data_IF_912475103338
#
_entry.id   IF_912475103338
#
_cell.length_a   1.000
_cell.length_b   1.000
_cell.length_c   1.000
_cell.angle_alpha   90.00
_cell.angle_beta   90.00
_cell.angle_gamma   90.00
#
_symmetry.space_group_name_H-M   'P 1'
#
loop_
_entity.id
_entity.type
_entity.pdbx_description
1 polymer ?
#
# COMPACT_ATOMS: atom_id res chain seq x y z
N UNK A 1 18.64 3.90 -30.95
CA UNK A 1 19.19 2.97 -30.07
C UNK A 1 18.01 3.19 -28.83
N UNK A 2 16.96 2.09 -28.58
CA UNK A 2 15.69 2.27 -27.69
C UNK A 2 16.40 1.10 -26.42
N UNK A 3 16.71 1.87 -25.51
CA UNK A 3 17.33 0.82 -24.40
C UNK A 3 15.74 0.48 -23.67
N UNK A 4 14.87 -0.83 -24.16
CA UNK A 4 14.09 -1.46 -23.80
C UNK A 4 14.82 -2.47 -22.48
N UNK A 5 14.55 -1.74 -20.97
CA UNK A 5 15.09 -1.88 -19.90
C UNK A 5 14.10 -3.00 -19.57
N UNK A 6 14.01 -4.41 -20.23
CA UNK A 6 13.57 -5.53 -20.02
C UNK A 6 13.89 -5.64 -18.23
N UNK A 7 12.53 -5.67 -17.43
CA UNK A 7 12.48 -5.68 -16.06
C UNK A 7 12.45 -7.00 -16.05
N UNK A 8 13.89 -7.63 -15.93
CA UNK A 8 14.19 -9.08 -16.12
C UNK A 8 14.18 -9.53 -14.27
N UNK A 9 14.47 -8.38 -13.05
CA UNK A 9 14.37 -8.64 -11.75
C UNK A 9 12.53 -7.89 -11.16
N UNK A 10 11.60 -8.75 -11.07
CA UNK A 10 10.56 -8.00 -10.63
C UNK A 10 11.57 -9.01 -8.91
N UNK A 11 11.87 -8.12 -8.56
CA UNK A 11 12.74 -8.05 -7.49
C UNK A 11 11.45 -7.50 -6.73
N UNK A 12 11.64 -7.67 -5.32
CA UNK A 12 10.52 -8.21 -4.62
C UNK A 12 11.01 -6.75 -3.59
N UNK A 13 11.55 -5.81 -4.29
CA UNK A 13 12.34 -4.17 -3.82
C UNK A 13 11.25 -3.44 -2.66
N UNK A 14 9.75 -3.99 -2.96
CA UNK A 14 8.90 -2.58 -1.93
C UNK A 14 8.07 -3.82 -1.06
N UNK A 15 7.36 -3.29 -0.20
CA UNK A 15 6.87 -3.50 0.73
C UNK A 15 5.19 -3.23 1.16
N UNK A 16 4.52 -3.27 0.98
CA UNK A 16 2.96 -3.10 1.44
C UNK A 16 2.50 -3.43 2.64
N UNK A 17 2.05 -1.72 3.78
CA UNK A 17 2.60 -2.36 4.95
C UNK A 17 1.07 -1.40 5.18
N UNK A 18 -0.06 -2.44 6.17
CA UNK A 18 -1.16 -2.54 6.87
C UNK A 18 -1.22 -2.50 8.02
N UNK A 19 -1.84 -1.32 8.77
CA UNK A 19 -2.52 -1.40 10.05
C UNK A 19 -3.25 -0.56 10.48
N UNK A 20 -4.92 -1.38 10.81
CA UNK A 20 -5.64 -0.73 11.30
C UNK A 20 -6.74 -1.27 12.10
N UNK A 21 -7.65 -0.16 12.41
CA UNK A 21 -8.75 -0.55 13.40
C UNK A 21 -9.85 -1.92 12.63
N UNK A 22 -10.14 -2.24 13.35
CA UNK A 22 -11.31 -3.25 13.09
C UNK A 22 -12.84 -3.43 13.46
N UNK A 23 -13.11 -2.17 13.83
CA UNK A 23 -14.34 -1.73 14.48
C UNK A 23 -13.78 -1.02 15.82
N UNK A 24 -12.83 -1.10 16.85
CA UNK A 24 -12.24 -0.95 17.72
C UNK A 24 -11.20 0.20 17.23
N UNK A 25 -11.02 0.99 18.23
CA UNK A 25 -9.24 1.37 18.15
C UNK A 25 -8.26 0.86 17.53
N UNK A 26 -7.19 1.41 16.65
CA UNK A 26 -6.20 0.40 16.17
C UNK A 26 -5.29 0.32 18.25
N UNK A 27 -4.73 -0.69 17.97
CA UNK A 27 -3.51 -0.63 18.69
C UNK A 27 -2.39 0.51 18.65
N UNK A 28 -2.63 1.11 19.74
CA UNK A 28 -1.60 2.22 19.64
C UNK A 28 0.07 2.17 20.08
N UNK A 29 -0.03 1.14 20.74
CA UNK A 29 1.85 0.75 21.27
C UNK A 29 2.40 0.37 19.36
N UNK A 30 1.50 -1.05 19.01
CA UNK A 30 1.92 -1.45 17.81
C UNK A 30 2.00 -0.67 16.74
N UNK A 31 1.07 0.42 16.79
CA UNK A 31 0.97 1.71 15.62
C UNK A 31 2.29 2.56 15.75
N UNK A 32 2.64 2.71 17.05
CA UNK A 32 3.63 3.55 17.21
C UNK A 32 4.81 2.98 17.00
N UNK A 33 4.86 1.64 17.11
CA UNK A 33 6.27 0.76 17.15
C UNK A 33 6.11 0.44 15.39
N UNK A 34 5.26 0.22 14.71
CA UNK A 34 5.08 0.37 13.36
C UNK A 34 5.66 1.74 12.70
N UNK A 35 5.78 2.75 13.00
CA UNK A 35 5.68 4.33 12.61
C UNK A 35 7.45 4.41 12.73
N UNK A 36 7.55 3.63 13.81
CA UNK A 36 9.36 4.04 14.82
C UNK A 36 9.94 3.32 13.14
N UNK A 37 9.81 1.76 13.25
CA UNK A 37 10.45 1.17 12.24
C UNK A 37 10.33 1.19 10.70
N UNK A 38 9.25 1.93 10.81
CA UNK A 38 9.39 3.08 9.65
C UNK A 38 10.68 4.17 9.14
N UNK A 39 9.92 4.81 10.42
CA UNK A 39 10.66 6.02 10.56
C UNK A 39 12.34 5.89 10.09
N UNK A 40 12.20 5.21 11.32
CA UNK A 40 14.20 4.65 11.36
C UNK A 40 14.63 4.09 9.91
N UNK A 41 13.74 3.03 9.31
CA UNK A 41 14.41 2.66 7.91
C UNK A 41 14.54 3.96 6.57
N UNK A 42 13.37 4.80 6.76
CA UNK A 42 13.72 6.10 5.91
C UNK A 42 14.98 7.09 6.50
N UNK A 43 14.92 7.39 7.81
CA UNK A 43 16.50 7.97 7.95
C UNK A 43 17.58 7.13 8.10
N UNK A 44 17.68 6.08 7.85
CA UNK A 44 19.13 5.53 7.84
C UNK A 44 18.90 4.92 6.14
N UNK A 45 18.55 5.56 5.17
CA UNK A 45 18.42 5.21 3.91
C UNK A 45 17.89 3.65 3.43
N UNK A 46 17.46 3.32 3.91
CA UNK A 46 16.90 1.58 3.66
C UNK A 46 15.86 1.65 3.15
N UNK A 47 15.02 2.76 3.30
CA UNK A 47 13.60 3.19 2.41
C UNK A 47 13.66 4.63 1.47
N UNK A 48 13.96 4.74 0.30
CA UNK A 48 14.05 6.00 -0.72
C UNK A 48 12.83 5.96 -0.79
N UNK A 49 11.87 4.93 -1.20
CA UNK A 49 10.63 6.08 -1.43
C UNK A 49 9.08 5.17 -0.44
N UNK A 50 8.39 5.92 0.11
CA UNK A 50 7.22 5.87 1.04
C UNK A 50 6.06 6.38 0.62
N UNK A 51 5.10 5.58 0.30
CA UNK A 51 4.28 6.43 -0.12
C UNK A 51 3.05 5.62 0.83
N UNK A 52 2.12 6.51 1.25
CA UNK A 52 1.31 6.55 2.10
C UNK A 52 0.00 6.68 0.86
N UNK A 53 -0.72 4.82 1.12
CA UNK A 53 -2.04 5.17 0.03
C UNK A 53 -3.45 5.27 1.00
N UNK A 54 -3.36 5.58 2.52
CA UNK A 54 -4.90 6.00 3.17
C UNK A 54 -4.35 5.57 4.73
N UNK A 55 -5.77 5.93 5.52
CA UNK A 55 -5.85 6.46 6.83
C UNK A 55 -7.50 5.66 6.86
N UNK A 56 -6.73 5.26 8.25
CA UNK A 56 -8.77 4.59 8.74
C UNK A 56 -8.71 5.94 9.88
N UNK A 57 -9.86 6.39 9.56
CA UNK A 57 -10.77 7.18 10.91
C UNK A 57 -10.74 6.18 12.31
N UNK A 58 -10.44 4.78 12.23
CA UNK A 58 -10.26 4.17 14.04
C UNK A 58 -8.81 4.16 14.22
N UNK A 59 -7.51 5.07 13.02
CA UNK A 59 -6.32 5.23 13.51
C UNK A 59 -5.71 3.98 12.40
N UNK A 60 -4.44 4.32 12.32
CA UNK A 60 -3.49 3.14 11.41
C UNK A 60 -3.35 3.94 9.94
N UNK A 61 -3.32 3.36 9.34
CA UNK A 61 -2.13 3.41 7.88
C UNK A 61 -2.29 2.30 6.82
N UNK A 62 -2.51 2.85 5.58
CA UNK A 62 -1.99 1.69 4.43
C UNK A 62 -0.65 2.57 3.71
N UNK A 63 0.46 2.10 3.76
CA UNK A 63 1.52 2.49 3.15
C UNK A 63 2.28 1.38 2.04
N UNK A 64 3.35 1.88 1.33
CA UNK A 64 4.06 0.86 0.33
C UNK A 64 5.72 2.01 0.66
N UNK A 65 6.58 0.94 1.38
CA UNK A 65 8.26 1.14 1.36
C UNK A 65 8.76 0.80 0.23
N UNK A 66 9.52 1.46 -0.40
CA UNK A 66 10.47 0.23 -1.14
C UNK A 66 11.74 1.34 -0.93
N UNK A 67 12.63 -0.22 -1.08
CA UNK A 67 13.88 -0.04 -1.03
C UNK A 67 14.84 0.97 -1.39
N UNK A 68 15.92 1.57 -1.06
CA UNK A 68 16.99 1.72 -1.54
C UNK A 68 17.20 1.42 -2.57
N UNK A 69 17.95 1.65 -3.32
CA UNK A 69 18.95 0.88 -4.17
C UNK A 69 20.19 0.53 -3.98
N UNK A 70 20.43 1.22 -3.01
CA UNK A 70 22.42 1.22 -2.28
C UNK A 70 22.00 0.07 -0.90
N UNK A 71 20.65 -0.09 -0.30
CA UNK A 71 20.73 -0.66 0.76
C UNK A 71 20.62 -2.30 0.79
N UNK A 72 21.53 -2.94 1.41
CA UNK A 72 21.68 -4.37 1.74
C UNK A 72 20.21 -4.66 2.71
N UNK A 73 19.86 -3.54 3.70
CA UNK A 73 19.40 -4.09 4.94
C UNK A 73 18.09 -4.11 5.36
N UNK A 74 17.11 -4.01 3.75
CA UNK A 74 15.57 -4.31 3.13
C UNK A 74 14.89 -5.24 4.18
N UNK A 75 15.53 -6.36 3.66
CA UNK A 75 15.50 -7.87 4.20
C UNK A 75 15.07 -7.81 5.85
N UNK A 76 16.04 -7.09 6.60
CA UNK A 76 16.48 -6.98 8.04
C UNK A 76 15.04 -5.89 8.57
N UNK A 77 14.66 -4.71 7.61
CA UNK A 77 13.54 -4.58 7.64
C UNK A 77 12.04 -4.96 7.95
N UNK A 78 11.95 -5.71 7.02
CA UNK A 78 10.79 -6.60 6.20
C UNK A 78 10.77 -7.66 7.68
N UNK A 79 11.80 -8.45 8.09
CA UNK A 79 11.69 -9.24 9.04
C UNK A 79 11.42 -8.56 10.48
N UNK A 80 11.99 -7.07 10.81
CA UNK A 80 11.61 -6.48 12.28
C UNK A 80 9.97 -6.08 12.20
N UNK A 81 9.62 -5.38 10.79
CA UNK A 81 7.91 -5.13 10.82
C UNK A 81 7.36 -6.22 11.05
N UNK A 82 7.36 -7.67 10.68
CA UNK A 82 6.81 -8.73 10.66
C UNK A 82 6.63 -9.59 12.26
N UNK A 83 7.95 -8.95 12.97
CA UNK A 83 7.94 -8.93 14.17
C UNK A 83 6.87 -8.37 15.60
N UNK A 84 6.20 -7.21 14.70
CA UNK A 84 5.55 -6.68 15.82
C UNK A 84 4.06 -7.21 15.98
N UNK A 85 3.45 -7.64 16.93
CA UNK A 85 2.38 -8.32 17.27
C UNK A 85 1.30 -7.05 17.53
N UNK A 86 0.35 -6.64 17.07
CA UNK A 86 -0.24 -6.27 17.32
C UNK A 86 -1.79 -7.30 17.63
N UNK A 87 -2.76 -6.28 18.69
CA UNK A 87 -4.37 -6.80 19.34
C UNK A 87 -4.82 -7.30 18.34
N UNK A 88 -5.13 -8.55 17.99
CA UNK A 88 -5.52 -8.94 16.86
C UNK A 88 -7.52 -8.81 16.72
N UNK A 89 -7.99 -8.36 18.26
CA UNK A 89 -8.87 -8.16 18.79
C UNK A 89 -9.45 -6.59 18.02
N UNK A 90 -8.31 -5.93 17.88
CA UNK A 90 -8.86 -4.62 17.79
C UNK A 90 -7.89 -4.08 16.58
N UNK A 91 -6.91 -5.13 16.08
CA UNK A 91 -6.16 -4.53 14.80
C UNK A 91 -6.15 -5.03 13.69
N UNK A 92 -6.03 -4.99 12.49
CA UNK A 92 -5.50 -5.55 11.03
C UNK A 92 -3.98 -5.60 10.87
N UNK A 93 -3.13 -6.04 11.13
CA UNK A 93 -1.83 -5.87 10.43
C UNK A 93 -1.17 -6.85 9.43
N UNK A 94 -0.71 -6.22 8.49
CA UNK A 94 -0.27 -7.01 7.11
C UNK A 94 0.74 -6.43 6.71
N UNK A 95 1.68 -7.34 6.17
CA UNK A 95 2.73 -6.90 5.48
C UNK A 95 3.20 -7.82 4.55
N UNK A 96 3.23 -7.46 3.32
CA UNK A 96 3.04 -7.90 1.99
C UNK A 96 4.24 -7.72 1.08
N UNK A 97 5.27 -8.13 0.59
CA UNK A 97 5.91 -7.73 0.10
C UNK A 97 5.43 -7.56 -2.20
N UNK A 98 6.28 -6.56 -2.60
CA UNK A 98 5.78 -6.56 -3.82
C UNK A 98 6.40 -5.78 -4.78
N UNK A 99 6.62 -5.77 -6.03
CA UNK A 99 7.79 -5.78 -6.60
C UNK A 99 8.16 -4.13 -7.20
N UNK A 100 7.17 -3.55 -6.68
CA UNK A 100 7.36 -1.70 -6.76
C UNK A 100 6.60 -0.68 -5.89
N UNK A 101 6.43 -0.17 -5.17
CA UNK A 101 5.69 0.95 -4.44
C UNK A 101 5.18 1.54 -6.25
N UNK A 102 3.75 1.78 -6.51
CA UNK A 102 2.78 2.39 -7.37
C UNK A 102 2.59 3.55 -7.01
N UNK A 103 3.02 4.80 -7.85
CA UNK A 103 1.78 6.05 -7.02
C UNK A 103 0.92 6.14 -7.87
N UNK A 104 0.36 5.21 -8.71
CA UNK A 104 -1.09 5.53 -9.22
C UNK A 104 -2.09 5.12 -7.76
N UNK A 105 -2.12 6.34 -7.11
CA UNK A 105 -3.89 6.31 -6.28
C UNK A 105 -4.40 7.30 -7.42
N UNK A 106 -4.84 7.05 -8.70
CA UNK A 106 -6.20 7.87 -9.63
C UNK A 106 -7.18 7.20 -8.68
N UNK A 107 -7.85 8.79 -7.97
CA UNK A 107 -8.63 9.07 -7.53
C UNK A 107 -9.50 9.50 -8.67
N UNK A 108 -10.35 8.72 -8.57
CA UNK A 108 -11.61 9.02 -10.11
C UNK A 108 -12.82 9.96 -9.09
N UNK A 109 -13.32 10.73 -10.05
CA UNK A 109 -15.14 10.99 -9.34
C UNK A 109 -15.98 9.94 -9.41
N UNK A 110 -16.62 10.81 -8.24
CA UNK A 110 -17.42 9.08 -7.87
C UNK A 110 -19.13 9.35 -8.84
N UNK A 111 -18.72 9.65 -9.78
CA UNK A 111 -20.27 10.01 -10.81
C UNK A 111 -20.52 8.45 -10.96
N UNK A 112 -21.81 8.41 -11.65
CA UNK A 112 -22.21 6.91 -12.29
C UNK A 112 -22.63 7.20 -13.71
N UNK A 113 -22.60 6.04 -14.35
CA UNK A 113 -23.08 5.64 -15.40
C UNK A 113 -24.59 4.65 -15.22
N UNK A 114 -25.93 5.43 -15.84
CA UNK A 114 -27.08 3.81 -15.94
C UNK A 114 -26.54 3.20 -17.07
N UNK A 115 -26.56 1.82 -17.09
CA UNK A 115 -26.40 0.81 -17.94
C UNK A 115 -27.98 0.69 -18.58
N UNK A 116 -28.10 -0.42 -19.29
CA UNK A 116 -28.99 -0.47 -20.14
C UNK A 116 -29.86 -1.50 -19.64
N UNK A 117 -29.02 -2.29 -18.89
CA UNK A 117 -30.03 -3.24 -17.90
C UNK A 117 -30.51 -2.52 -16.71
N UNK A 118 -30.29 -1.24 -16.56
CA UNK A 118 -30.35 -0.55 -15.25
C UNK A 118 -29.69 -0.73 -14.60
N UNK A 119 -28.51 -1.38 -14.40
CA UNK A 119 -27.30 -1.12 -13.69
C UNK A 119 -26.52 -0.16 -13.59
N UNK A 120 -25.78 0.00 -11.87
CA UNK A 120 -25.00 1.54 -12.12
C UNK A 120 -23.78 0.87 -12.34
N UNK A 121 -22.45 1.94 -13.14
CA UNK A 121 -21.15 1.95 -13.15
C UNK A 121 -20.19 2.34 -12.68
N UNK A 122 -19.68 2.58 -12.30
CA UNK A 122 -18.73 3.84 -11.56
C UNK A 122 -17.36 4.22 -12.30
N UNK A 123 -16.60 5.31 -12.41
CA UNK A 123 -15.54 5.28 -13.11
C UNK A 123 -14.25 4.57 -12.25
N UNK A 124 -13.28 3.88 -13.15
CA UNK A 124 -12.11 3.09 -12.69
C UNK A 124 -10.85 3.76 -13.40
N UNK A 125 -9.49 3.70 -12.52
CA UNK A 125 -8.24 3.89 -12.67
C UNK A 125 -7.78 3.07 -14.06
N UNK A 126 -7.01 3.57 -15.06
CA UNK A 126 -6.05 5.22 -14.35
C UNK A 126 -6.63 6.04 -15.31
N UNK A 127 -7.34 5.39 -16.65
CA UNK A 127 -8.20 6.68 -17.14
C UNK A 127 -8.94 7.51 -16.91
N UNK A 128 -9.83 6.91 -15.34
CA UNK A 128 -10.94 7.58 -14.70
C UNK A 128 -12.50 7.23 -15.83
N UNK A 129 -12.11 6.68 -16.43
CA UNK A 129 -13.36 5.67 -17.56
C UNK A 129 -14.44 5.48 -16.99
N UNK A 130 -15.55 5.25 -17.41
CA UNK A 130 -16.64 4.34 -16.66
C UNK A 130 -16.20 3.06 -17.18
N UNK A 131 -16.41 1.62 -16.14
CA UNK A 131 -16.21 0.29 -16.63
C UNK A 131 -17.21 -0.01 -17.15
N UNK A 132 -17.24 -1.15 -17.77
CA UNK A 132 -18.30 -1.37 -18.46
C UNK A 132 -19.34 -2.20 -17.95
N UNK A 133 -20.72 -1.85 -18.91
CA UNK A 133 -21.92 -2.55 -18.25
C UNK A 133 -21.63 -4.16 -18.65
N UNK A 134 -22.02 -4.59 -17.38
CA UNK A 134 -21.89 -5.89 -17.38
C UNK A 134 -23.20 -6.72 -18.41
N UNK A 135 -23.16 -7.58 -18.45
CA UNK A 135 -23.84 -8.30 -19.57
C UNK A 135 -24.13 -7.75 -21.21
N UNK A 136 -22.43 -7.30 -21.65
CA UNK A 136 -22.22 -6.87 -23.13
C UNK A 136 -21.90 -8.03 -23.72
#
# INVERSE_FOLDING_TARGET
MLVTASSTFAANNAVEIGIGGIGPGVDEAALSTVSQVIGSAVANGVVDKFIVKGYGIEGGFSACAQASPFTKKFGAFIKQLKTIKANPNTTAYSVHLVAACNETVTFCTQDVKLCPDGSYVSRVGPSCSFAPCPGL
#
